data_IF_943343735231
#
_entry.id   IF_943343735231
#
_cell.length_a   1.000
_cell.length_b   1.000
_cell.length_c   1.000
_cell.angle_alpha   90.00
_cell.angle_beta   90.00
_cell.angle_gamma   90.00
#
_symmetry.space_group_name_H-M   'P 1'
#
loop_
_entity.id
_entity.type
_entity.pdbx_description
1 polymer ?
#
# COMPACT_ATOMS: atom_id res chain seq x y z
N UNK A 1 3.51 -23.14 -3.03
CA UNK A 1 2.43 -21.70 -3.52
C UNK A 1 3.35 -20.53 -2.85
N UNK A 2 4.05 -19.71 -3.90
CA UNK A 2 4.79 -18.45 -3.83
C UNK A 2 4.53 -17.58 -3.81
N UNK A 3 4.60 -16.65 -2.82
CA UNK A 3 4.60 -15.02 -2.38
C UNK A 3 5.54 -14.81 -2.16
N UNK A 4 6.02 -13.65 -2.64
CA UNK A 4 7.14 -12.79 -2.25
C UNK A 4 6.62 -11.87 -0.96
N UNK A 5 6.71 -11.59 -0.45
CA UNK A 5 6.25 -10.91 0.42
C UNK A 5 7.89 -9.79 0.69
N UNK A 6 7.89 -8.57 0.44
CA UNK A 6 8.56 -7.98 0.63
C UNK A 6 8.29 -6.64 1.68
N UNK A 7 9.49 -7.10 2.97
CA UNK A 7 9.30 -6.38 3.97
C UNK A 7 10.29 -4.94 4.21
N UNK A 8 9.74 -4.00 3.76
CA UNK A 8 10.49 -2.68 3.92
C UNK A 8 10.77 -2.27 5.21
N UNK A 9 12.09 -2.82 5.56
CA UNK A 9 12.02 -2.10 7.20
C UNK A 9 12.82 -1.16 7.28
N UNK A 10 12.28 0.23 8.01
CA UNK A 10 13.16 1.32 8.34
C UNK A 10 13.87 1.17 9.64
N UNK A 11 15.00 1.60 9.21
CA UNK A 11 16.05 1.45 10.55
C UNK A 11 15.67 2.78 11.76
N UNK A 12 15.58 1.61 13.15
CA UNK A 12 15.80 2.99 14.51
C UNK A 12 13.74 3.33 14.55
N UNK A 13 13.56 3.09 15.73
CA UNK A 13 12.25 3.03 16.76
C UNK A 13 11.44 2.51 17.44
N UNK A 14 11.34 1.07 18.21
CA UNK A 14 10.27 0.91 19.39
C UNK A 14 9.03 0.69 18.84
N UNK A 15 8.86 -0.82 18.46
CA UNK A 15 7.81 -1.78 18.50
C UNK A 15 6.64 -1.55 18.86
N UNK A 16 6.10 -1.19 16.93
CA UNK A 16 4.92 -1.44 16.82
C UNK A 16 4.89 -1.43 15.02
N UNK A 17 5.14 -3.16 14.87
CA UNK A 17 5.78 -3.34 13.45
C UNK A 17 6.75 -2.99 13.15
N UNK A 18 7.84 -3.84 13.05
CA UNK A 18 8.83 -3.94 12.61
C UNK A 18 9.35 -3.28 11.25
N UNK A 19 8.45 -2.93 10.20
CA UNK A 19 8.05 -2.21 8.82
C UNK A 19 7.01 -1.59 8.95
N UNK A 20 6.44 -0.68 8.36
CA UNK A 20 5.45 0.25 8.40
C UNK A 20 4.62 -0.01 6.71
N UNK A 21 5.29 -0.70 5.82
CA UNK A 21 5.05 -1.09 4.51
C UNK A 21 5.40 -2.66 4.13
N UNK A 22 4.54 -3.34 3.65
CA UNK A 22 4.36 -4.72 2.96
C UNK A 22 4.03 -4.35 1.38
N UNK A 23 4.34 -5.37 1.09
CA UNK A 23 4.15 -5.65 -0.53
C UNK A 23 3.88 -6.78 -0.63
N UNK A 24 2.63 -7.26 -1.40
CA UNK A 24 2.01 -8.52 -1.58
C UNK A 24 2.24 -8.67 -3.24
N UNK A 25 2.63 -9.64 -3.88
CA UNK A 25 2.54 -10.06 -5.12
C UNK A 25 2.79 -11.34 -5.13
N UNK A 26 2.26 -11.75 -6.54
CA UNK A 26 2.17 -13.11 -6.49
C UNK A 26 2.08 -12.69 -8.36
N UNK A 27 2.42 -13.97 -8.65
CA UNK A 27 2.67 -14.54 -10.28
C UNK A 27 0.93 -14.50 -11.27
N UNK A 28 0.30 -15.11 -10.17
CA UNK A 28 -1.33 -15.80 -10.40
C UNK A 28 -2.07 -15.29 -9.55
N UNK A 29 -3.37 -14.79 -9.95
CA UNK A 29 -4.66 -14.81 -8.98
C UNK A 29 -5.23 -15.82 -8.42
N UNK A 30 -5.76 -16.09 -7.31
CA UNK A 30 -6.58 -17.13 -6.17
C UNK A 30 -5.56 -17.69 -5.23
N UNK A 31 -4.32 -16.89 -4.77
CA UNK A 31 -3.18 -18.03 -4.17
C UNK A 31 -3.80 -17.19 -2.72
N UNK A 32 -4.79 -16.12 -2.39
CA UNK A 32 -4.78 -16.07 -1.11
C UNK A 32 -3.79 -14.60 -0.62
N UNK A 33 -3.90 -13.75 -1.61
CA UNK A 33 -3.24 -12.29 -0.74
C UNK A 33 -4.22 -11.58 -0.11
N UNK A 34 -5.12 -11.70 -0.47
CA UNK A 34 -6.77 -10.67 0.31
C UNK A 34 -6.68 -11.24 1.43
N UNK A 35 -6.75 -13.05 1.60
CA UNK A 35 -7.14 -13.30 2.89
C UNK A 35 -5.86 -13.33 3.69
N UNK A 36 -4.47 -12.70 3.64
CA UNK A 36 -3.30 -12.63 4.48
C UNK A 36 -3.77 -11.33 4.69
N UNK A 37 -4.29 -10.54 3.88
CA UNK A 37 -4.54 -9.07 4.49
C UNK A 37 -5.36 -8.92 5.61
N UNK A 38 -6.28 -10.09 5.26
CA UNK A 38 -8.07 -10.04 6.39
C UNK A 38 -7.36 -10.69 7.52
N UNK A 39 -6.56 -11.81 7.54
CA UNK A 39 -5.41 -12.16 8.62
C UNK A 39 -4.83 -11.61 9.62
N UNK A 40 -4.40 -10.21 9.11
CA UNK A 40 -3.59 -9.35 9.58
C UNK A 40 -4.38 -7.94 10.16
N UNK A 41 -5.95 -7.87 9.59
CA UNK A 41 -6.79 -7.38 10.35
C UNK A 41 -7.52 -7.84 11.39
N UNK A 42 -7.48 -9.48 11.17
CA UNK A 42 -8.40 -9.68 12.53
C UNK A 42 -6.97 -9.73 13.76
N UNK A 43 -5.73 -9.89 13.07
CA UNK A 43 -4.61 -10.18 14.67
C UNK A 43 -4.87 -8.88 15.29
N UNK A 44 -4.71 -7.43 14.41
CA UNK A 44 -5.05 -6.22 15.01
C UNK A 44 -6.38 -6.04 15.72
N UNK A 45 -7.42 -6.53 15.20
CA UNK A 45 -8.39 -6.46 16.06
C UNK A 45 -8.70 -7.28 16.72
N UNK A 46 -7.97 -8.10 17.58
CA UNK A 46 -7.92 -8.63 18.20
C UNK A 46 -7.20 -8.18 19.79
N UNK A 47 -6.54 -7.57 19.07
CA UNK A 47 -5.87 -6.42 20.05
C UNK A 47 -6.29 -5.34 20.61
N UNK A 48 -7.46 -4.44 19.87
CA UNK A 48 -8.21 -3.60 19.68
C UNK A 48 -9.63 -3.98 19.36
N UNK A 49 -10.72 -4.54 20.40
CA UNK A 49 -11.71 -5.62 20.13
C UNK A 49 -12.91 -4.45 19.97
N UNK A 50 -12.61 -2.83 20.73
CA UNK A 50 -13.86 -1.73 20.86
C UNK A 50 -13.39 -0.91 18.90
N UNK A 51 -12.38 -1.35 18.67
CA UNK A 51 -12.28 -0.09 17.55
C UNK A 51 -12.54 -0.69 15.76
N UNK A 52 -12.95 -0.03 15.48
CA UNK A 52 -13.97 0.08 14.00
C UNK A 52 -13.40 0.15 12.73
N UNK A 53 -12.29 1.01 13.25
CA UNK A 53 -11.45 2.30 12.38
C UNK A 53 -9.99 1.22 11.99
N UNK A 54 -9.88 -0.10 12.53
CA UNK A 54 -8.56 -0.97 12.44
C UNK A 54 -7.79 -0.62 10.80
N UNK A 55 -8.30 -0.63 9.61
CA UNK A 55 -8.19 -1.09 8.77
C UNK A 55 -9.35 -0.25 7.34
N UNK A 56 -8.36 0.77 6.29
CA UNK A 56 -8.85 0.94 5.16
C UNK A 56 -8.45 0.20 4.29
N UNK A 57 -9.79 -0.71 2.95
CA UNK A 57 -8.90 -1.01 1.83
C UNK A 57 -9.61 0.07 0.42
N UNK A 58 -8.26 0.32 0.25
CA UNK A 58 -8.40 1.34 -1.03
C UNK A 58 -8.01 0.32 -1.87
N UNK A 59 -9.04 0.20 -3.38
CA UNK A 59 -8.98 -0.65 -4.43
C UNK A 59 -8.61 0.31 -5.58
N UNK A 60 -7.83 0.28 -6.43
CA UNK A 60 -7.64 0.78 -7.38
C UNK A 60 -7.86 -0.03 -8.71
N UNK A 61 -9.05 0.15 -9.39
CA UNK A 61 -9.14 -0.63 -10.95
C UNK A 61 -9.46 0.23 -12.14
N UNK A 62 -8.95 1.65 -11.89
CA UNK A 62 -9.25 2.52 -12.74
C UNK A 62 -7.89 2.52 -13.85
N UNK A 63 -7.79 3.25 -14.67
CA UNK A 63 -6.78 3.15 -15.80
C UNK A 63 -5.66 4.37 -15.30
N UNK A 64 -6.46 5.09 -14.74
CA UNK A 64 -5.60 6.11 -13.73
C UNK A 64 -5.61 6.33 -12.21
N UNK A 65 -4.67 6.54 -11.53
CA UNK A 65 -4.83 6.86 -9.98
C UNK A 65 -5.70 7.87 -9.84
N UNK A 66 -6.74 8.53 -9.26
CA UNK A 66 -7.31 9.27 -8.78
C UNK A 66 -6.81 9.53 -7.41
N UNK A 67 -5.81 10.49 -7.34
CA UNK A 67 -5.19 10.80 -5.91
C UNK A 67 -5.80 11.60 -4.86
N UNK A 68 -6.86 12.38 -5.40
CA UNK A 68 -8.14 13.19 -4.91
C UNK A 68 -8.64 11.98 -4.03
N UNK A 69 -9.77 11.58 -4.58
CA UNK A 69 -10.01 10.19 -3.97
C UNK A 69 -9.71 9.09 -3.45
N UNK A 70 -8.47 9.54 -3.19
CA UNK A 70 -7.41 8.37 -2.37
C UNK A 70 -7.42 9.22 -0.84
N UNK A 71 -6.79 10.52 -1.14
CA UNK A 71 -7.22 11.23 -0.09
C UNK A 71 -8.74 11.56 0.36
N UNK A 72 -9.16 11.81 -0.22
CA UNK A 72 -10.69 11.34 0.57
C UNK A 72 -10.83 10.23 1.48
N UNK A 73 -10.88 9.17 1.03
CA UNK A 73 -11.02 8.14 2.07
C UNK A 73 -9.43 7.76 3.00
N UNK A 74 -8.59 8.70 2.83
CA UNK A 74 -7.47 8.56 3.78
C UNK A 74 -7.69 9.53 4.90
N UNK A 75 -8.34 10.84 4.56
CA UNK A 75 -8.74 11.91 5.39
C UNK A 75 -9.80 10.88 6.93
N UNK A 76 -10.58 10.58 5.85
CA UNK A 76 -11.44 9.63 7.24
C UNK A 76 -10.90 8.93 8.59
N UNK A 77 -9.21 8.48 8.77
CA UNK A 77 -8.91 8.08 9.14
C UNK A 77 -7.56 8.92 10.12
N UNK A 78 -7.87 10.44 9.47
CA UNK A 78 -6.82 11.81 10.00
C UNK A 78 -7.56 11.51 11.74
N UNK A 79 -6.03 11.00 12.69
CA UNK A 79 -6.60 10.53 14.10
C UNK A 79 -5.45 11.57 14.81
N UNK A 80 -6.19 12.49 15.80
CA UNK A 80 -5.00 13.00 16.47
C UNK A 80 -3.72 12.63 16.63
N UNK A 81 -2.70 13.60 17.22
CA UNK A 81 -1.47 13.07 17.33
C UNK A 81 -1.26 12.33 18.39
N UNK A 82 -2.52 12.43 19.46
CA UNK A 82 -2.47 11.92 21.15
C UNK A 82 -2.73 10.43 21.11
N UNK A 83 -3.70 10.53 20.00
CA UNK A 83 -4.29 9.01 19.14
C UNK A 83 -3.30 7.98 18.40
N UNK A 84 -2.49 7.81 19.23
CA UNK A 84 -1.14 6.40 18.14
C UNK A 84 -1.68 5.53 18.56
N UNK A 85 -3.13 5.01 17.25
CA UNK A 85 -4.22 3.83 16.93
C UNK A 85 -3.17 3.19 15.63
N UNK A 86 -2.62 2.33 15.59
CA UNK A 86 -2.19 1.96 14.43
C UNK A 86 -3.38 1.33 13.33
N UNK A 87 -3.30 1.48 12.40
CA UNK A 87 -4.32 1.29 11.14
C UNK A 87 -3.77 0.84 10.35
N UNK A 88 -4.29 -0.42 9.74
CA UNK A 88 -4.18 -1.03 8.37
C UNK A 88 -4.52 -0.13 7.19
N UNK A 89 -3.72 -0.01 6.39
CA UNK A 89 -4.40 0.37 4.89
C UNK A 89 -3.64 -0.25 3.97
N UNK A 90 -4.53 -0.66 3.24
CA UNK A 90 -4.33 -2.05 2.10
C UNK A 90 -4.87 -1.20 0.89
N UNK A 91 -3.91 -1.52 0.05
CA UNK A 91 -4.03 -0.45 -1.30
C UNK A 91 -4.14 -2.14 -2.14
N UNK A 92 -4.75 -2.32 -2.84
CA UNK A 92 -5.13 -3.11 -3.96
C UNK A 92 -5.32 -3.03 -4.80
N UNK A 93 -4.16 -2.84 -6.06
CA UNK A 93 -3.67 -2.74 -6.79
C UNK A 93 -4.12 -3.27 -7.96
N UNK A 94 -5.05 -3.19 -9.24
CA UNK A 94 -5.36 -3.83 -10.14
C UNK A 94 -4.21 -4.02 -11.38
N UNK A 95 -3.71 -5.22 -11.99
CA UNK A 95 -3.04 -5.09 -12.83
C UNK A 95 -3.99 -3.84 -14.34
N UNK A 96 -4.81 -3.55 -14.15
CA UNK A 96 -5.42 -2.36 -15.17
C UNK A 96 -4.86 -0.60 -15.40
N UNK A 97 -4.42 -0.75 -13.70
CA UNK A 97 -3.86 0.83 -13.26
C UNK A 97 -2.67 0.94 -13.76
N UNK A 98 -3.05 1.70 -15.23
CA UNK A 98 -1.41 2.13 -16.40
C UNK A 98 -0.90 3.62 -16.18
N UNK A 99 -1.28 4.62 -15.43
CA UNK A 99 -0.96 5.34 -14.83
C UNK A 99 -1.25 6.12 -13.59
N UNK A 100 0.13 6.91 -12.42
CA UNK A 100 -0.15 7.43 -11.64
C UNK A 100 0.10 6.38 -9.87
N UNK A 101 0.66 5.56 -10.69
CA UNK A 101 0.90 4.68 -9.44
C UNK A 101 1.89 4.80 -8.31
N UNK A 102 3.34 4.37 -9.55
CA UNK A 102 4.34 5.53 -9.08
C UNK A 102 4.20 6.61 -8.50
N UNK A 103 3.90 7.95 -8.66
CA UNK A 103 3.91 8.77 -8.26
C UNK A 103 2.87 8.53 -6.74
N UNK A 104 1.98 7.86 -6.51
CA UNK A 104 1.07 7.70 -5.60
C UNK A 104 1.85 7.01 -4.63
N UNK A 105 2.96 5.87 -5.17
CA UNK A 105 3.79 4.96 -4.11
C UNK A 105 4.69 5.57 -3.47
N UNK A 106 5.71 6.48 -4.76
CA UNK A 106 6.56 7.18 -4.17
C UNK A 106 6.40 8.29 -3.05
N UNK A 107 5.15 8.80 -3.26
CA UNK A 107 5.11 10.44 -2.54
C UNK A 107 4.11 9.69 -0.79
N UNK A 108 3.30 8.61 -0.89
CA UNK A 108 2.85 7.57 0.19
C UNK A 108 3.70 6.98 1.16
N UNK A 109 4.69 6.37 0.42
CA UNK A 109 5.64 4.86 0.93
C UNK A 109 6.99 5.47 1.67
N UNK A 110 7.74 6.49 0.09
CA UNK A 110 8.55 7.23 0.57
C UNK A 110 8.72 8.36 1.21
N UNK A 111 7.87 9.58 0.63
CA UNK A 111 8.00 10.88 0.97
C UNK A 111 7.19 11.00 2.55
N UNK A 112 6.00 9.65 2.93
CA UNK A 112 5.31 9.88 3.51
C UNK A 112 3.94 10.64 4.09
N UNK A 113 3.57 11.29 2.80
CA UNK A 113 2.99 12.44 2.34
C UNK A 113 1.88 12.21 0.94
N UNK A 114 0.94 12.70 1.13
CA UNK A 114 0.32 12.57 -0.53
C UNK A 114 -0.95 14.06 -0.26
N UNK A 115 -0.74 14.92 -1.50
CA UNK A 115 -1.49 15.97 -1.35
C UNK A 115 -2.17 15.89 -2.45
N UNK A 116 -3.55 16.17 -2.51
CA UNK A 116 -4.56 16.76 -3.17
C UNK A 116 -4.33 17.69 -4.26
N UNK A 117 -5.40 18.03 -4.91
CA UNK A 117 -5.63 18.84 -5.92
C UNK A 117 -5.75 20.42 -5.59
N UNK A 118 -6.80 20.27 -4.18
CA UNK A 118 -7.15 20.94 -3.29
C UNK A 118 -6.44 21.36 -2.31
N UNK A 119 -5.44 20.96 -2.44
CA UNK A 119 -4.06 21.44 -1.14
C UNK A 119 -4.13 20.32 -0.19
N UNK A 120 -5.13 19.52 0.12
CA UNK A 120 -5.41 18.87 1.44
C UNK A 120 -3.99 17.78 1.53
N UNK A 121 -3.49 17.74 3.03
CA UNK A 121 -2.49 16.94 2.62
C UNK A 121 -2.52 15.73 3.76
N UNK A 122 -2.54 14.54 3.14
CA UNK A 122 -2.48 13.31 4.04
C UNK A 122 -0.97 13.01 4.50
N UNK A 123 -0.24 12.24 5.50
CA UNK A 123 0.56 12.62 6.34
C UNK A 123 0.42 10.98 7.18
N UNK A 124 1.59 10.34 6.92
CA UNK A 124 1.60 8.68 7.32
C UNK A 124 1.86 8.62 8.72
N UNK A 125 1.38 7.99 9.50
CA UNK A 125 1.52 7.56 11.16
C UNK A 125 3.20 7.20 11.12
N UNK A 126 4.04 6.82 12.17
CA UNK A 126 5.02 5.87 11.98
C UNK A 126 4.36 4.36 12.83
N UNK A 127 3.02 4.68 13.18
CA UNK A 127 2.37 3.45 13.50
C UNK A 127 1.64 2.29 12.83
N UNK A 128 1.48 3.61 11.44
CA UNK A 128 0.50 2.43 10.62
C UNK A 128 1.34 1.57 10.08
N UNK A 129 0.38 0.53 9.62
CA UNK A 129 0.68 -0.37 8.14
C UNK A 129 0.42 -0.25 7.18
N UNK A 130 0.90 -0.05 5.85
CA UNK A 130 1.00 0.42 4.46
C UNK A 130 0.65 -1.16 3.86
N UNK A 131 -0.28 -2.26 3.15
CA UNK A 131 -0.20 -3.23 2.29
C UNK A 131 -0.51 -2.67 1.12
N UNK A 132 0.39 -2.90 0.35
CA UNK A 132 0.59 -2.91 -1.13
C UNK A 132 0.13 -4.19 -1.76
N UNK A 133 -1.10 -4.85 -2.16
CA UNK A 133 -1.61 -5.95 -3.22
C UNK A 133 -1.12 -5.67 -4.47
N UNK A 134 -0.89 -6.25 -5.16
CA UNK A 134 -0.60 -6.24 -6.81
C UNK A 134 -0.57 -7.52 -7.67
N UNK A 135 -1.09 -7.25 -8.30
CA UNK A 135 -0.96 -8.81 -9.67
C UNK A 135 0.01 -7.85 -10.63
N UNK A 136 1.35 -8.61 -10.97
CA UNK A 136 1.63 -7.79 -11.81
C UNK A 136 1.33 -8.03 -13.56
N UNK A 137 0.65 -7.34 -14.23
CA UNK A 137 0.36 -7.40 -15.10
C UNK A 137 1.44 -8.61 -16.50
N UNK A 138 0.38 -9.45 -16.80
CA UNK A 138 0.97 -10.66 -17.95
C UNK A 138 0.49 -9.81 -19.45
N UNK A 139 2.12 -9.66 -20.04
CA UNK A 139 2.23 -9.54 -21.15
C UNK A 139 1.64 -10.60 -22.02
N UNK A 140 0.79 -9.93 -23.14
CA UNK A 140 1.43 -10.29 -24.40
C UNK A 140 2.27 -9.72 -24.91
N UNK A 141 3.90 -11.04 -25.59
CA UNK A 141 5.00 -10.58 -26.04
C UNK A 141 4.93 -8.90 -27.03
N UNK A 142 3.48 -8.57 -27.66
CA UNK A 142 3.87 -7.56 -28.37
C UNK A 142 3.82 -5.43 -27.77
N UNK A 143 3.62 -5.31 -26.16
CA UNK A 143 3.52 -4.21 -26.39
C UNK A 143 4.63 -3.84 -25.13
N UNK A 144 5.78 -3.76 -25.54
CA UNK A 144 6.95 -3.28 -24.85
C UNK A 144 6.64 -2.34 -24.24
N UNK A 145 6.08 -1.60 -24.60
CA UNK A 145 5.84 -0.27 -23.40
C UNK A 145 5.72 -0.62 -21.89
N UNK A 146 4.20 -1.39 -21.46
CA UNK A 146 4.07 -1.44 -20.35
C UNK A 146 4.44 -2.76 -19.64
N UNK A 147 5.66 -3.16 -20.62
CA UNK A 147 6.30 -4.05 -19.20
C UNK A 147 7.80 -3.69 -18.51
N UNK A 148 7.73 -2.33 -19.10
CA UNK A 148 8.65 -0.91 -18.33
C UNK A 148 8.10 -0.91 -16.98
N UNK A 149 6.13 -0.41 -17.10
CA UNK A 149 5.68 0.17 -16.19
C UNK A 149 5.57 -1.15 -14.60
N UNK A 150 4.86 -2.30 -14.84
CA UNK A 150 4.87 -3.22 -13.84
C UNK A 150 6.73 -3.44 -13.22
N UNK A 151 7.91 -3.93 -14.10
CA UNK A 151 9.10 -3.93 -13.75
C UNK A 151 9.31 -2.39 -12.65
N UNK A 152 8.42 -1.00 -13.13
CA UNK A 152 8.88 -0.28 -12.12
C UNK A 152 8.68 -0.44 -10.79
N UNK A 153 7.18 -1.00 -10.47
CA UNK A 153 7.44 -1.05 -8.86
C UNK A 153 7.91 -2.14 -8.54
N UNK A 154 8.39 -2.84 -8.97
CA UNK A 154 10.10 -3.93 -8.56
C UNK A 154 11.14 -2.84 -8.68
N UNK A 155 11.09 -2.05 -9.39
CA UNK A 155 12.45 -1.23 -9.78
C UNK A 155 12.48 0.48 -8.25
N UNK A 156 11.35 0.71 -7.85
CA UNK A 156 10.82 1.85 -6.60
C UNK A 156 11.09 0.68 -5.68
N UNK A 157 10.79 -0.19 -5.47
CA UNK A 157 10.54 -0.86 -4.39
C UNK A 157 12.37 -1.31 -4.15
N UNK A 158 13.09 -1.76 -5.05
CA UNK A 158 14.90 -2.15 -4.70
C UNK A 158 15.72 -1.19 -5.07
N UNK A 159 15.40 -0.27 -5.15
CA UNK A 159 16.17 1.33 -5.46
C UNK A 159 15.78 2.24 -4.54
N UNK A 160 14.96 2.09 -3.82
CA UNK A 160 15.04 3.01 -2.62
C UNK A 160 15.33 2.50 -1.25
N UNK A 161 15.43 0.71 -1.34
CA UNK A 161 15.26 0.40 -0.23
C UNK A 161 16.02 -1.15 -0.10
N UNK A 162 17.52 -0.97 -1.15
CA UNK A 162 18.29 -1.69 -1.61
C UNK A 162 18.53 -2.94 -1.00
N UNK A 163 18.13 -3.29 -2.47
CA UNK A 163 18.46 -4.87 -2.74
C UNK A 163 19.67 -4.50 -3.97
#
# INVERSE_FOLDING_TARGET
>A
MEYIIFVIKKNNLKKCFRSSVRVIQSQRPGVGKTLYVKRLVEKLRKHHPRRKDVSLSIHLYEKDVDISHIVDKLMMYQHSPEESNPVIFHLDISSEVLNGVDFLLYNLLILGCLKDKDGRIWTKSPSDLYVIENIPYRHNLADKKVSYKTAQLFIIVCIFYGF
#
